data_IF_903816282929
#
_entry.id   IF_903816282929
#
_cell.length_a   1.000
_cell.length_b   1.000
_cell.length_c   1.000
_cell.angle_alpha   90.00
_cell.angle_beta   90.00
_cell.angle_gamma   90.00
#
_symmetry.space_group_name_H-M   'P 1'
#
loop_
_entity.id
_entity.type
_entity.pdbx_description
1 polymer ?
#
# COMPACT_ATOMS: atom_id res chain seq x y z
N UNK A 1 26.59 4.01 12.78
CA UNK A 1 25.35 3.30 12.38
C UNK A 1 25.23 3.83 10.37
N UNK A 2 24.49 2.26 9.69
CA UNK A 2 24.60 2.43 8.18
C UNK A 2 23.46 3.02 8.07
N UNK A 3 24.04 4.14 7.79
CA UNK A 3 22.48 4.78 6.60
C UNK A 3 21.41 3.82 6.06
N UNK A 4 20.62 4.50 5.63
CA UNK A 4 18.81 3.81 5.37
C UNK A 4 19.30 3.26 3.71
N UNK A 5 19.90 3.97 2.88
CA UNK A 5 20.84 3.84 1.67
C UNK A 5 21.38 2.48 1.45
N UNK A 6 22.30 2.81 2.78
CA UNK A 6 23.20 1.58 3.03
C UNK A 6 22.88 0.02 2.79
N UNK A 7 21.89 -0.03 3.57
CA UNK A 7 20.82 -0.76 4.17
C UNK A 7 20.20 -1.15 3.35
N UNK A 8 19.29 -0.90 2.64
CA UNK A 8 18.74 -0.87 1.16
C UNK A 8 19.65 -1.64 0.49
N UNK A 9 20.98 -1.12 -0.10
CA UNK A 9 22.15 -1.42 -0.93
C UNK A 9 22.42 -3.11 -0.24
N UNK A 10 23.03 -2.83 0.95
CA UNK A 10 23.39 -4.22 1.26
C UNK A 10 22.08 -5.03 1.33
N UNK A 11 20.51 -4.95 1.63
CA UNK A 11 19.49 -6.04 1.23
C UNK A 11 19.33 -6.37 -0.53
N UNK A 12 19.84 -5.24 -1.21
CA UNK A 12 19.69 -5.65 -2.96
C UNK A 12 20.84 -6.87 -3.15
N UNK A 13 22.04 -6.59 -2.50
CA UNK A 13 23.17 -7.21 -2.50
C UNK A 13 23.24 -8.92 -2.13
N UNK A 14 22.63 -8.58 -1.07
CA UNK A 14 22.02 -10.20 -0.45
C UNK A 14 20.98 -11.09 -1.55
N UNK A 15 19.92 -10.02 -1.99
CA UNK A 15 18.64 -10.78 -2.15
C UNK A 15 19.12 -11.40 -3.81
N UNK A 16 19.84 -10.46 -4.73
CA UNK A 16 19.98 -10.74 -5.55
C UNK A 16 21.04 -12.30 -5.79
N UNK A 17 21.63 -11.76 -4.83
CA UNK A 17 22.11 -13.58 -4.52
C UNK A 17 21.44 -14.81 -4.06
N UNK A 18 20.68 -14.92 -3.97
CA UNK A 18 19.57 -15.64 -3.90
C UNK A 18 18.97 -16.42 -4.96
N UNK A 19 18.79 -17.69 -4.90
CA UNK A 19 17.78 -18.76 -6.11
C UNK A 19 16.67 -18.24 -5.83
N UNK A 20 16.30 -18.26 -7.23
CA UNK A 20 14.61 -17.77 -7.08
C UNK A 20 13.44 -18.10 -6.49
N UNK A 21 13.86 -19.52 -6.39
CA UNK A 21 13.07 -19.65 -5.26
C UNK A 21 13.03 -19.43 -3.80
N UNK A 22 14.42 -19.17 -3.12
CA UNK A 22 14.61 -18.53 -1.87
C UNK A 22 13.88 -16.70 -2.21
N UNK A 23 14.12 -16.11 -3.07
CA UNK A 23 13.60 -15.06 -3.31
C UNK A 23 12.01 -14.74 -3.33
N UNK A 24 11.42 -15.95 -3.92
CA UNK A 24 9.81 -16.36 -3.79
C UNK A 24 9.16 -16.79 -2.50
N UNK A 25 10.49 -17.23 -1.94
CA UNK A 25 9.51 -17.41 -0.47
C UNK A 25 10.07 -16.53 0.43
N UNK A 26 11.11 -15.45 0.11
CA UNK A 26 11.02 -14.10 1.10
C UNK A 26 10.12 -13.17 0.60
N UNK A 27 9.41 -12.94 -0.38
CA UNK A 27 8.66 -12.45 -0.85
C UNK A 27 7.25 -12.33 -0.04
N UNK A 28 7.08 -13.70 -0.36
CA UNK A 28 5.99 -14.28 0.47
C UNK A 28 5.68 -14.05 1.70
N UNK A 29 6.52 -14.38 2.20
CA UNK A 29 6.91 -14.17 3.71
C UNK A 29 7.07 -12.80 4.43
N UNK A 30 7.57 -11.51 3.31
CA UNK A 30 7.37 -10.69 3.77
C UNK A 30 5.59 -9.91 3.08
N UNK A 31 5.06 -10.59 1.93
CA UNK A 31 3.87 -9.63 1.63
C UNK A 31 2.80 -10.14 2.88
N UNK A 32 3.06 -11.32 3.95
CA UNK A 32 2.15 -11.64 4.95
C UNK A 32 2.43 -10.63 5.60
N UNK A 33 3.50 -10.53 6.28
CA UNK A 33 3.97 -9.94 7.28
C UNK A 33 3.40 -8.41 7.46
N UNK A 34 4.24 -7.97 5.69
CA UNK A 34 3.94 -6.53 5.77
C UNK A 34 1.86 -6.39 5.71
N UNK A 35 1.26 -7.30 5.84
CA UNK A 35 -0.15 -6.90 5.38
C UNK A 35 -0.60 -6.72 6.94
N UNK A 36 -0.13 -7.64 7.43
CA UNK A 36 -0.61 -7.96 9.20
C UNK A 36 -0.12 -6.33 9.78
N UNK A 37 1.02 -5.95 9.68
CA UNK A 37 1.43 -5.09 9.98
C UNK A 37 0.62 -3.40 9.48
N UNK A 38 0.27 -3.51 8.39
CA UNK A 38 -0.38 -2.03 8.16
C UNK A 38 -1.99 -2.52 8.20
N UNK A 39 -2.31 -3.43 7.98
CA UNK A 39 -4.10 -3.37 8.98
C UNK A 39 -4.03 -3.48 10.66
N UNK A 40 -2.88 -3.73 10.85
CA UNK A 40 -3.07 -3.64 12.29
C UNK A 40 -3.23 -2.35 12.80
N UNK A 41 -2.18 -1.14 11.91
CA UNK A 41 -2.05 -0.17 12.48
C UNK A 41 -3.49 0.59 11.79
N UNK A 42 -3.81 0.63 10.96
CA UNK A 42 -5.78 1.02 10.89
C UNK A 42 -6.18 0.25 11.44
N UNK A 43 -6.23 -0.43 12.62
CA UNK A 43 -7.27 -1.26 13.22
C UNK A 43 -7.63 -2.66 13.64
N UNK A 44 -7.35 -3.47 12.57
CA UNK A 44 -7.44 -4.34 12.12
C UNK A 44 -6.70 -5.77 13.66
N UNK A 45 -7.92 -6.54 14.42
CA UNK A 45 -7.18 -7.08 15.30
C UNK A 45 -7.06 -8.59 14.80
N UNK A 46 -6.72 -8.96 14.36
CA UNK A 46 -6.41 -9.89 13.60
C UNK A 46 -5.00 -10.41 14.18
N UNK A 47 -4.37 -11.46 15.05
CA UNK A 47 -3.31 -11.42 15.29
C UNK A 47 -2.23 -12.17 14.17
N UNK A 48 -0.91 -12.11 13.76
CA UNK A 48 0.12 -12.34 12.93
C UNK A 48 -0.49 -13.90 12.35
N UNK A 49 -0.54 -14.84 13.75
CA UNK A 49 -0.41 -16.33 13.10
C UNK A 49 -2.42 -16.32 12.76
N UNK A 50 -3.08 -15.44 12.55
CA UNK A 50 -4.43 -15.70 12.10
C UNK A 50 -4.26 -15.19 10.63
N UNK A 51 -3.51 -13.83 10.62
CA UNK A 51 -3.38 -13.02 8.77
C UNK A 51 -1.98 -15.01 8.26
N UNK A 52 -1.22 -15.77 8.56
CA UNK A 52 -0.55 -16.44 8.41
C UNK A 52 -1.40 -17.70 7.79
N UNK A 53 -2.60 -18.21 8.86
CA UNK A 53 -3.47 -19.37 8.69
C UNK A 53 -4.44 -18.61 7.18
N UNK A 54 -5.13 -17.55 7.69
CA UNK A 54 -6.01 -17.07 6.22
C UNK A 54 -5.31 -16.89 5.26
N UNK A 55 -4.06 -16.35 4.89
CA UNK A 55 -3.75 -16.08 3.68
C UNK A 55 -2.64 -17.42 3.01
N UNK A 56 -2.62 -18.29 4.14
CA UNK A 56 -1.67 -19.34 3.53
C UNK A 56 -2.83 -20.68 3.31
N UNK A 57 -3.58 -21.33 4.38
CA UNK A 57 -4.33 -21.85 4.91
C UNK A 57 -5.93 -21.88 4.03
N UNK A 58 -6.14 -20.72 3.68
CA UNK A 58 -7.93 -20.21 3.44
C UNK A 58 -8.14 -19.99 5.01
N UNK A 59 -7.92 -20.57 6.10
CA UNK A 59 -8.81 -20.70 7.36
C UNK A 59 -8.88 -19.05 8.02
N UNK A 60 -10.75 -18.69 8.26
CA UNK A 60 -10.61 -17.84 8.68
C UNK A 60 -10.62 -18.06 9.88
N UNK A 61 -10.24 -16.90 10.70
CA UNK A 61 -10.21 -16.43 11.96
C UNK A 61 -11.23 -16.54 12.54
N UNK A 62 -11.74 -17.40 14.03
CA UNK A 62 -12.52 -17.30 14.70
C UNK A 62 -12.58 -16.37 15.93
N UNK A 63 -14.10 -15.70 15.72
CA UNK A 63 -14.31 -14.88 16.41
C UNK A 63 -13.87 -13.00 16.15
N UNK A 64 -13.38 -13.00 14.46
CA UNK A 64 -13.07 -11.43 13.72
C UNK A 64 -14.67 -11.36 12.87
N UNK A 65 -14.18 -10.26 12.20
CA UNK A 65 -15.19 -9.75 11.88
C UNK A 65 -15.03 -9.65 10.25
N UNK A 66 -15.63 -10.25 9.52
CA UNK A 66 -15.59 -10.71 8.35
C UNK A 66 -14.98 -9.46 7.22
N UNK A 67 -15.35 -8.08 7.95
CA UNK A 67 -14.39 -6.60 7.08
C UNK A 67 -12.90 -6.89 7.66
N UNK A 68 -12.35 -7.67 8.28
CA UNK A 68 -11.03 -7.41 8.75
C UNK A 68 -10.57 -8.65 8.11
N UNK A 69 -11.23 -9.42 7.94
CA UNK A 69 -10.40 -10.73 6.95
C UNK A 69 -10.80 -10.52 5.92
N UNK A 70 -11.75 -9.42 5.07
CA UNK A 70 -11.59 -8.47 3.82
C UNK A 70 -10.91 -8.08 3.32
N UNK A 71 -10.17 -7.00 4.36
CA UNK A 71 -9.02 -6.10 4.50
C UNK A 71 -7.44 -6.61 4.93
N UNK A 72 -7.34 -8.04 5.19
CA UNK A 72 -6.17 -8.54 5.17
C UNK A 72 -5.95 -8.97 3.64
N UNK A 73 -7.11 -9.91 3.37
CA UNK A 73 -6.79 -10.48 1.74
C UNK A 73 -6.94 -9.46 0.94
N UNK A 74 -7.60 -7.96 0.84
CA UNK A 74 -7.76 -7.32 -0.30
C UNK A 74 -5.92 -6.41 -0.22
N UNK A 75 -5.73 -6.66 1.75
CA UNK A 75 -4.32 -5.75 1.52
C UNK A 75 -3.09 -6.76 0.73
N UNK A 76 -3.31 -7.92 1.08
CA UNK A 76 -2.09 -8.82 0.23
C UNK A 76 -2.67 -8.79 -0.94
N UNK A 77 -3.60 -9.04 -1.27
CA UNK A 77 -3.71 -8.93 -2.71
C UNK A 77 -3.36 -8.11 -3.99
N UNK A 78 -2.98 -6.69 -2.84
CA UNK A 78 -2.49 -4.95 -3.32
C UNK A 78 -1.22 -5.51 -3.34
N UNK A 79 -0.49 -5.67 -2.38
CA UNK A 79 0.77 -5.81 -2.34
C UNK A 79 1.69 -6.39 -3.42
N UNK A 80 0.63 -7.70 -3.75
CA UNK A 80 1.24 -8.65 -4.85
C UNK A 80 0.99 -7.48 -6.10
N UNK A 81 0.18 -7.74 -6.47
CA UNK A 81 -0.04 -6.78 -7.68
C UNK A 81 0.77 -5.79 -7.90
N UNK A 82 1.42 -5.04 -6.64
CA UNK A 82 2.30 -3.80 -6.41
C UNK A 82 3.82 -4.52 -6.79
N UNK A 83 4.15 -5.20 -6.58
CA UNK A 83 5.04 -5.91 -6.58
C UNK A 83 5.29 -6.62 -8.04
N UNK A 84 4.03 -7.05 -8.66
CA UNK A 84 4.12 -7.28 -10.10
C UNK A 84 4.44 -5.95 -10.73
N UNK A 85 3.63 -5.43 -10.52
CA UNK A 85 4.06 -3.39 -11.25
C UNK A 85 5.21 -2.85 -11.06
N UNK A 86 6.02 -3.50 -9.86
CA UNK A 86 7.74 -3.18 -9.61
C UNK A 86 8.82 -3.81 -10.39
N UNK A 87 8.36 -5.42 -10.53
CA UNK A 87 9.41 -6.30 -11.36
C UNK A 87 8.86 -5.88 -13.25
N UNK A 88 7.61 -5.31 -12.84
CA UNK A 88 7.43 -4.66 -14.72
C UNK A 88 8.11 -3.61 -14.86
N UNK A 89 8.42 -2.78 -14.26
CA UNK A 89 8.81 -1.65 -14.23
C UNK A 89 7.89 -0.60 -14.82
N UNK A 90 6.83 -0.84 -14.03
CA UNK A 90 5.41 -0.23 -14.80
C UNK A 90 5.28 1.74 -13.92
N UNK A 91 5.37 2.07 -15.08
CA UNK A 91 5.17 3.65 -14.78
C UNK A 91 3.65 4.10 -13.52
N UNK A 92 3.90 4.23 -12.90
CA UNK A 92 3.35 5.13 -11.76
C UNK A 92 1.95 5.70 -12.79
N UNK A 93 0.55 5.42 -12.34
CA UNK A 93 -0.48 5.87 -13.23
C UNK A 93 -1.74 5.59 -12.43
N UNK A 94 -2.87 6.52 -12.73
CA UNK A 94 -3.87 6.78 -12.26
C UNK A 94 -3.87 5.48 -12.44
N UNK A 95 -4.28 4.63 -13.53
CA UNK A 95 -4.88 3.27 -13.21
C UNK A 95 -4.15 2.17 -12.56
N UNK A 96 -3.27 2.62 -12.61
CA UNK A 96 -2.22 1.69 -11.49
C UNK A 96 -2.91 2.26 -10.01
N UNK A 97 -2.79 3.57 -9.86
CA UNK A 97 -3.11 3.26 -8.43
C UNK A 97 -5.08 3.00 -8.08
N UNK A 98 -5.57 3.38 -9.52
CA UNK A 98 -7.09 3.14 -9.00
C UNK A 98 -6.93 1.30 -8.83
N UNK A 99 -6.06 0.27 -9.56
CA UNK A 99 -6.07 -0.71 -10.01
C UNK A 99 -5.61 -1.36 -8.52
N UNK A 100 -4.66 -0.97 -7.59
CA UNK A 100 -3.78 -1.30 -6.26
C UNK A 100 -5.13 -0.47 -5.44
N UNK A 101 -6.13 0.27 -5.44
CA UNK A 101 -7.41 0.25 -4.22
C UNK A 101 -8.13 -0.33 -4.36
N UNK A 102 -8.69 -0.83 -5.53
CA UNK A 102 -9.83 -1.48 -5.75
C UNK A 102 -9.10 -3.04 -4.80
N UNK A 103 -8.22 -3.23 -4.99
CA UNK A 103 -7.92 -4.90 -4.12
C UNK A 103 -7.59 -4.45 -2.36
N UNK A 104 -7.13 -3.22 -2.11
CA UNK A 104 -7.48 -3.05 -0.68
C UNK A 104 -8.78 -3.21 -0.22
N UNK A 105 -9.93 -2.19 -1.12
CA UNK A 105 -11.03 -2.01 -0.68
C UNK A 105 -12.01 -3.43 -0.76
N UNK A 106 -11.24 -4.09 -1.72
CA UNK A 106 -12.22 -5.85 -1.57
C UNK A 106 -12.78 -6.32 -1.09
N UNK A 107 -14.13 -6.42 -0.52
CA UNK A 107 -15.15 -6.64 -1.95
C UNK A 107 -16.27 -6.16 -1.62
N UNK A 108 -16.09 -4.34 -1.08
CA UNK A 108 -16.77 -3.44 -0.48
C UNK A 108 -17.14 -2.27 -2.02
N UNK A 109 -16.33 -2.78 -2.67
CA UNK A 109 -16.35 -1.72 -4.02
C UNK A 109 -17.51 -0.68 -4.22
N UNK A 110 -18.24 0.03 -4.01
CA UNK A 110 -18.98 0.71 -4.85
C UNK A 110 -18.37 1.81 -5.84
N UNK A 111 -17.39 2.21 -5.65
CA UNK A 111 -17.05 3.12 -6.75
C UNK A 111 -15.40 3.10 -6.74
N UNK A 112 -14.73 3.06 -8.47
CA UNK A 112 -13.40 3.31 -8.39
C UNK A 112 -12.86 4.52 -8.66
N UNK A 113 -13.75 5.04 -7.72
CA UNK A 113 -13.61 6.41 -8.29
C UNK A 113 -12.92 7.34 -7.02
N UNK A 114 -12.43 8.92 -7.22
CA UNK A 114 -12.15 9.59 -5.90
C UNK A 114 -13.69 9.83 -5.63
N UNK A 115 -13.43 10.26 -4.17
CA UNK A 115 -14.47 10.70 -3.07
C UNK A 115 -15.15 12.18 -3.83
N UNK A 116 -16.02 12.16 -3.39
CA UNK A 116 -16.84 13.25 -3.91
C UNK A 116 -17.56 14.32 -2.92
N UNK A 117 -17.24 13.71 -1.59
CA UNK A 117 -17.55 14.33 -0.11
C UNK A 117 -16.45 14.49 1.02
N UNK A 118 -16.53 15.82 1.46
CA UNK A 118 -15.31 16.02 2.27
C UNK A 118 -15.41 14.64 3.65
N UNK A 119 -14.01 14.30 4.00
CA UNK A 119 -13.82 13.42 4.85
C UNK A 119 -12.82 14.00 6.02
N UNK A 120 -13.14 13.79 7.49
CA UNK A 120 -12.28 14.12 8.30
C UNK A 120 -11.35 12.89 9.19
N UNK A 121 -10.14 12.94 8.87
CA UNK A 121 -9.08 12.28 9.57
C UNK A 121 -9.03 12.59 11.21
N UNK A 122 -9.42 11.47 11.71
CA UNK A 122 -9.29 11.54 13.28
C UNK A 122 -7.93 11.64 13.80
N UNK A 123 -7.78 13.22 14.65
CA UNK A 123 -6.26 13.37 14.98
C UNK A 123 -5.28 13.95 14.05
N UNK A 124 -5.93 14.27 12.89
CA UNK A 124 -5.03 15.31 11.77
C UNK A 124 -5.06 16.90 12.18
N UNK A 125 -3.83 17.30 11.67
CA UNK A 125 -4.08 18.57 12.60
C UNK A 125 -4.08 19.74 11.04
N UNK A 126 -4.48 18.81 9.94
CA UNK A 126 -4.47 19.34 8.81
C UNK A 126 -5.81 19.30 8.26
N UNK A 127 -6.31 19.83 7.26
CA UNK A 127 -7.39 19.08 6.78
C UNK A 127 -6.86 18.82 4.95
N UNK A 128 -7.48 17.64 4.76
CA UNK A 128 -7.35 17.39 3.47
C UNK A 128 -7.97 17.68 2.11
N UNK A 129 -7.76 17.95 1.35
CA UNK A 129 -7.68 18.26 -0.50
C UNK A 129 -9.56 18.42 -0.75
N UNK A 130 -9.76 19.54 -0.64
CA UNK A 130 -11.40 19.64 -1.53
C UNK A 130 -11.96 18.67 -2.63
N UNK A 131 -12.70 17.94 -2.45
CA UNK A 131 -13.43 16.89 -3.50
C UNK A 131 -13.55 17.55 -5.01
N UNK A 132 -13.40 19.13 -4.78
CA UNK A 132 -13.66 19.86 -6.35
C UNK A 132 -11.99 19.53 -6.98
N UNK A 133 -11.42 19.58 -5.96
CA UNK A 133 -9.58 19.74 -6.66
C UNK A 133 -8.83 18.21 -6.36
N UNK A 134 -9.27 17.39 -6.12
CA UNK A 134 -8.77 15.71 -5.73
C UNK A 134 -8.52 15.52 -7.36
N UNK A 135 -8.88 15.81 -8.53
CA UNK A 135 -8.97 15.10 -9.68
C UNK A 135 -7.64 15.80 -9.92
N UNK A 136 -7.29 17.53 -9.84
CA UNK A 136 -6.10 18.14 -10.45
C UNK A 136 -4.75 17.58 -9.76
N UNK A 137 -5.01 17.45 -8.21
CA UNK A 137 -4.00 17.60 -7.04
C UNK A 137 -3.52 15.55 -7.48
N UNK A 138 -3.96 15.01 -7.75
CA UNK A 138 -3.49 13.69 -8.16
C UNK A 138 -2.87 13.38 -9.71
N UNK A 139 -3.00 14.15 -10.45
CA UNK A 139 -2.89 14.63 -11.74
C UNK A 139 -1.15 15.13 -11.77
N UNK A 140 -1.32 16.07 -10.37
CA UNK A 140 0.04 16.76 -10.51
C UNK A 140 1.31 15.76 -9.60
N UNK A 141 0.18 14.99 -8.45
CA UNK A 141 1.04 13.90 -7.65
C UNK A 141 1.64 13.09 -8.85
N UNK A 142 1.09 12.49 -9.75
CA UNK A 142 1.51 11.41 -10.60
C UNK A 142 2.48 12.35 -11.73
N UNK A 143 2.57 13.32 -12.29
CA UNK A 143 3.39 14.25 -12.62
C UNK A 143 4.40 14.78 -12.02
N UNK A 144 4.77 14.52 -11.04
CA UNK A 144 5.45 14.87 -9.68
C UNK A 144 6.62 13.21 -9.86
N UNK A 145 6.00 12.24 -9.84
CA UNK A 145 6.40 10.90 -8.87
C UNK A 145 6.98 10.65 -10.76
N UNK A 146 6.57 10.80 -12.03
CA UNK A 146 7.44 10.39 -12.75
C UNK A 146 8.45 11.19 -13.54
N UNK A 147 8.03 12.56 -13.06
CA UNK A 147 9.05 14.11 -13.69
C UNK A 147 10.11 14.72 -13.09
N UNK A 148 10.00 14.72 -11.30
CA UNK A 148 10.38 15.29 -10.40
C UNK A 148 12.00 14.44 -9.69
N UNK A 149 12.74 15.17 -10.02
CA UNK A 149 14.39 14.38 -9.61
C UNK A 149 14.16 14.23 -8.16
N UNK A 150 14.52 13.28 -7.52
CA UNK A 150 14.63 12.61 -5.86
C UNK A 150 16.48 12.58 -5.95
N UNK A 151 16.78 12.60 -4.68
CA UNK A 151 18.17 12.26 -4.33
C UNK A 151 18.43 11.19 -3.95
N UNK A 152 17.56 10.09 -3.75
CA UNK A 152 16.83 8.41 -3.44
C UNK A 152 15.87 8.29 -3.94
N UNK A 153 15.33 6.64 -4.25
CA UNK A 153 14.41 5.92 -3.79
C UNK A 153 13.72 5.97 -2.84
N UNK A 154 14.36 6.27 -1.46
CA UNK A 154 13.89 6.60 0.27
C UNK A 154 13.23 8.09 -0.19
N UNK A 155 13.30 8.80 -0.84
CA UNK A 155 13.44 10.29 -0.68
C UNK A 155 11.86 10.00 -1.87
N UNK A 156 11.91 9.63 -3.08
CA UNK A 156 10.52 9.34 -4.05
C UNK A 156 9.50 8.87 -2.73
N UNK A 157 10.08 7.85 -2.23
CA UNK A 157 8.77 6.70 -1.66
C UNK A 157 8.13 7.54 0.10
N UNK A 158 8.87 8.66 0.42
CA UNK A 158 8.50 9.45 1.33
C UNK A 158 7.69 10.76 0.77
N UNK A 159 8.36 10.92 -0.33
CA UNK A 159 6.97 12.12 -1.18
C UNK A 159 5.81 11.26 -1.92
N UNK A 160 6.33 9.84 -2.36
CA UNK A 160 4.71 9.25 -3.04
C UNK A 160 3.91 8.99 -1.26
N UNK A 161 4.05 8.84 -0.68
CA UNK A 161 3.23 8.62 0.47
C UNK A 161 3.09 9.56 1.24
N UNK A 162 3.62 10.33 1.98
CA UNK A 162 3.39 12.09 2.09
C UNK A 162 2.31 12.85 1.12
N UNK A 163 2.10 12.62 -0.40
CA UNK A 163 1.42 13.36 -0.78
C UNK A 163 -0.01 12.71 -1.02
N UNK A 164 0.45 11.44 -0.82
CA UNK A 164 -1.41 10.49 -0.89
C UNK A 164 -1.70 10.86 0.42
N UNK A 165 -1.33 10.96 1.22
CA UNK A 165 -2.04 10.59 2.11
C UNK A 165 -2.51 12.46 2.64
N UNK A 166 -1.95 13.32 2.05
CA UNK A 166 -2.23 15.07 1.83
C UNK A 166 -3.45 14.71 1.04
N UNK A 167 -3.49 14.09 0.15
CA UNK A 167 -4.23 14.49 -1.10
C UNK A 167 -5.82 13.22 -0.85
N UNK A 168 -5.43 12.54 -0.02
CA UNK A 168 -6.50 11.77 0.63
C UNK A 168 -7.58 11.47 -0.47
N UNK A 169 -7.30 11.09 -1.49
CA UNK A 169 -8.37 10.55 -2.92
C UNK A 169 -9.40 9.90 -2.73
N UNK A 170 -9.39 8.91 -1.45
CA UNK A 170 -10.30 7.74 -1.14
C UNK A 170 -11.24 8.27 -0.44
N UNK A 171 -12.63 7.49 -0.24
CA UNK A 171 -13.18 7.62 0.98
C UNK A 171 -12.71 6.82 2.09
N UNK A 172 -11.90 5.42 2.09
CA UNK A 172 -11.00 4.38 2.51
C UNK A 172 -9.97 4.22 2.16
N UNK A 173 -9.29 2.90 2.47
CA UNK A 173 -7.95 2.45 2.71
C UNK A 173 -7.21 3.94 1.92
N UNK A 174 -7.08 4.67 1.86
CA UNK A 174 -5.97 5.77 1.50
C UNK A 174 -4.52 5.67 2.88
N UNK A 175 -4.49 5.11 3.74
CA UNK A 175 -3.47 4.57 4.59
C UNK A 175 -2.64 3.57 3.51
N UNK A 176 -3.06 2.30 3.94
CA UNK A 176 -2.85 1.32 3.25
C UNK A 176 -2.63 1.19 1.72
N UNK A 177 -2.97 2.27 1.04
CA UNK A 177 -2.44 2.60 -0.21
C UNK A 177 -1.12 3.43 -0.23
N UNK A 178 -0.98 4.19 0.28
CA UNK A 178 -0.18 5.07 0.81
C UNK A 178 1.69 4.09 1.46
N UNK A 179 1.46 3.26 2.18
CA UNK A 179 2.64 2.23 2.19
C UNK A 179 3.23 1.47 1.18
#
# INVERSE_FOLDING_TARGET
MMSLEEKVQCFHNVFNQLSKTRQTEYLDNFCIRYTHESTTIEGNTCSYFDTVLLLTEGLTPAGKQLNEVYEIVGHDKAIKLLLNYAQSKTAISEDVICALYKEVIFPVVHTNSYRKSEVYIKGATHSVVDPAHIYQEMKFYITDLNTKKFSSPIEKSAFAHAQLVKIHPFYDGNGEQAD
#
